data_IF_100302697581
#
_entry.id   IF_100302697581
#
_cell.length_a   1.000
_cell.length_b   1.000
_cell.length_c   1.000
_cell.angle_alpha   90.00
_cell.angle_beta   90.00
_cell.angle_gamma   90.00
#
_symmetry.space_group_name_H-M   'P 1'
#
loop_
_entity.id
_entity.type
_entity.pdbx_description
1 polymer ?
#
# COMPACT_ATOMS: atom_id res chain seq x y z
N UNK A 1 34.08 -40.45 63.96
CA UNK A 1 33.03 -39.95 63.53
C UNK A 1 33.47 -38.90 62.46
N UNK A 2 33.33 -39.04 61.16
CA UNK A 2 34.15 -38.36 59.65
C UNK A 2 32.69 -37.35 59.50
N UNK A 3 33.50 -36.00 59.41
CA UNK A 3 32.25 -35.42 59.15
C UNK A 3 32.79 -35.03 57.35
N UNK A 4 31.94 -35.13 56.58
CA UNK A 4 31.99 -34.96 55.25
C UNK A 4 31.97 -33.32 54.79
N UNK A 5 32.17 -32.76 54.80
CA UNK A 5 31.85 -31.58 54.13
C UNK A 5 31.70 -31.43 52.37
N UNK A 6 30.36 -31.38 52.00
CA UNK A 6 30.81 -31.57 50.63
C UNK A 6 30.32 -29.49 50.27
N UNK A 7 31.48 -29.57 49.40
CA UNK A 7 31.52 -28.00 48.68
C UNK A 7 30.48 -28.64 47.76
N UNK A 8 29.52 -27.32 47.96
CA UNK A 8 28.21 -27.05 46.39
C UNK A 8 29.11 -26.13 45.55
N UNK A 9 29.81 -26.18 44.48
CA UNK A 9 30.07 -25.51 43.77
C UNK A 9 28.56 -25.11 43.07
N UNK A 10 28.56 -23.67 43.24
CA UNK A 10 27.35 -22.53 42.81
C UNK A 10 27.74 -21.83 41.53
N UNK A 11 27.47 -22.96 40.46
CA UNK A 11 27.64 -22.55 38.93
C UNK A 11 26.46 -21.51 38.58
N UNK A 12 27.02 -20.08 38.92
CA UNK A 12 26.23 -18.99 38.53
C UNK A 12 26.23 -18.67 36.87
N UNK A 13 25.09 -18.65 36.36
CA UNK A 13 24.60 -18.69 35.44
C UNK A 13 24.44 -17.26 34.77
N UNK A 14 25.56 -16.62 34.55
CA UNK A 14 25.50 -14.76 34.08
C UNK A 14 24.28 -15.16 32.57
N UNK A 15 23.43 -15.13 32.42
CA UNK A 15 22.41 -14.80 31.27
C UNK A 15 22.79 -13.41 31.42
N UNK A 16 23.58 -12.90 30.05
CA UNK A 16 23.84 -11.63 29.60
C UNK A 16 22.59 -11.52 28.74
N UNK A 17 21.63 -11.20 28.72
CA UNK A 17 20.54 -10.25 27.96
C UNK A 17 21.14 -9.78 27.04
N UNK A 18 21.57 -9.55 26.17
CA UNK A 18 22.38 -8.54 25.04
C UNK A 18 20.94 -8.41 24.72
N UNK A 19 20.82 -7.26 24.77
CA UNK A 19 19.56 -6.38 24.80
C UNK A 19 19.59 -5.92 22.93
N UNK A 20 18.86 -6.37 22.30
CA UNK A 20 18.67 -6.91 20.55
C UNK A 20 18.61 -5.16 20.50
N UNK A 21 19.85 -4.16 20.33
CA UNK A 21 19.42 -2.92 19.44
C UNK A 21 18.40 -2.82 18.45
N UNK A 22 17.06 -2.03 18.92
CA UNK A 22 16.01 -2.28 17.82
C UNK A 22 16.59 -1.68 16.61
N UNK A 23 17.01 -2.00 15.45
CA UNK A 23 17.99 -1.46 14.08
C UNK A 23 16.87 -0.74 14.05
N UNK A 24 17.00 0.81 13.36
CA UNK A 24 16.01 1.84 12.90
C UNK A 24 15.87 1.36 11.03
N UNK A 25 15.14 1.45 10.64
CA UNK A 25 15.18 0.78 9.03
C UNK A 25 14.20 3.17 8.65
N UNK A 26 14.86 3.57 7.74
CA UNK A 26 14.28 4.97 7.40
C UNK A 26 13.88 4.44 6.15
N UNK A 27 12.59 4.74 5.67
CA UNK A 27 12.02 4.91 4.36
C UNK A 27 11.74 6.15 3.85
N UNK A 28 11.71 6.64 2.83
CA UNK A 28 11.04 7.76 2.40
C UNK A 28 9.99 7.29 1.86
N UNK A 29 9.21 7.88 1.78
CA UNK A 29 7.75 7.07 0.98
C UNK A 29 6.89 8.55 0.27
N UNK A 30 6.55 8.22 -0.88
CA UNK A 30 5.54 9.14 -1.70
C UNK A 30 4.26 8.50 -2.16
N UNK A 31 3.40 9.11 -1.69
CA UNK A 31 1.69 8.65 -1.72
C UNK A 31 1.25 9.87 -2.78
N UNK A 32 0.75 9.08 -4.12
CA UNK A 32 0.37 9.97 -5.03
C UNK A 32 -0.92 9.39 -6.11
N UNK A 33 -2.21 10.24 -5.82
CA UNK A 33 -3.13 9.71 -6.75
C UNK A 33 -2.71 10.75 -7.90
N UNK A 34 -2.81 10.37 -9.20
CA UNK A 34 -2.52 10.24 -10.30
C UNK A 34 -3.14 10.90 -11.28
N UNK A 35 -4.70 10.75 -11.20
CA UNK A 35 -5.57 11.25 -11.68
C UNK A 35 -5.55 10.21 -13.06
N UNK A 36 -5.72 8.95 -13.30
CA UNK A 36 -5.06 8.72 -14.63
C UNK A 36 -3.92 9.22 -15.27
N UNK A 37 -2.75 10.29 -15.04
CA UNK A 37 -2.29 11.27 -15.26
C UNK A 37 -2.97 12.46 -16.58
N UNK A 38 -3.74 12.29 -16.17
CA UNK A 38 -4.65 13.14 -16.52
C UNK A 38 -4.74 15.12 -15.76
N UNK A 39 -3.21 15.11 -15.69
CA UNK A 39 -2.96 16.79 -15.37
C UNK A 39 -2.68 17.56 -16.86
N UNK A 40 -3.90 18.75 -16.14
CA UNK A 40 -4.21 20.23 -16.90
C UNK A 40 -4.15 20.18 -18.77
N UNK A 41 -3.30 19.28 -18.99
CA UNK A 41 -2.72 20.08 -20.64
C UNK A 41 -3.61 19.04 -21.95
N UNK A 42 -5.01 19.79 -22.14
CA UNK A 42 -5.62 19.49 -23.28
C UNK A 42 -4.79 18.97 -24.33
N UNK A 43 -3.89 18.67 -24.63
CA UNK A 43 -2.91 18.72 -25.58
C UNK A 43 -3.13 16.82 -26.01
N UNK A 44 -3.28 15.92 -25.24
CA UNK A 44 -3.16 14.60 -25.01
C UNK A 44 -2.00 14.10 -25.43
N UNK A 45 -0.77 14.70 -25.07
CA UNK A 45 0.36 14.03 -24.73
C UNK A 45 0.76 13.15 -23.74
N UNK A 46 0.04 12.15 -23.55
CA UNK A 46 0.61 11.31 -22.31
C UNK A 46 2.05 11.22 -22.11
N UNK A 47 3.04 11.24 -23.28
CA UNK A 47 4.36 11.08 -22.98
C UNK A 47 5.17 11.98 -22.31
N UNK A 48 4.27 13.21 -22.14
CA UNK A 48 4.81 14.33 -21.66
C UNK A 48 4.63 14.17 -20.24
N UNK A 49 3.46 13.77 -19.90
CA UNK A 49 3.33 13.97 -18.23
C UNK A 49 4.04 12.66 -17.84
N UNK A 50 3.96 11.84 -18.24
CA UNK A 50 5.01 10.98 -17.66
C UNK A 50 6.37 10.74 -17.12
N UNK A 51 6.93 11.89 -18.37
CA UNK A 51 8.49 12.78 -18.25
C UNK A 51 8.05 13.79 -17.18
N UNK A 52 7.37 14.00 -16.90
CA UNK A 52 6.85 15.73 -15.27
C UNK A 52 7.03 14.79 -14.18
N UNK A 53 6.73 13.37 -14.51
CA UNK A 53 5.98 12.55 -12.88
C UNK A 53 7.48 12.03 -12.80
N UNK A 54 8.10 11.14 -14.06
CA UNK A 54 9.53 10.76 -13.72
C UNK A 54 10.28 11.72 -13.11
N UNK A 55 10.35 12.89 -13.48
CA UNK A 55 11.08 14.12 -12.59
C UNK A 55 11.02 14.63 -11.88
N UNK A 56 9.61 14.72 -10.91
CA UNK A 56 9.59 14.83 -10.25
C UNK A 56 9.59 14.06 -8.94
N UNK A 57 9.15 12.78 -9.43
CA UNK A 57 9.43 11.39 -8.07
C UNK A 57 11.35 11.29 -7.92
N UNK A 58 12.05 11.52 -9.24
CA UNK A 58 13.62 11.51 -9.20
C UNK A 58 13.85 13.25 -8.13
N UNK A 59 13.55 13.83 -8.20
CA UNK A 59 13.35 15.36 -7.32
C UNK A 59 13.40 14.95 -6.31
N UNK A 60 12.19 14.17 -5.66
CA UNK A 60 12.04 13.45 -4.22
C UNK A 60 13.08 12.19 -3.77
N UNK A 61 13.47 12.08 -4.93
CA UNK A 61 14.19 10.43 -4.73
C UNK A 61 13.74 9.22 -2.85
N UNK A 62 12.41 9.20 -3.24
CA UNK A 62 11.67 8.33 -2.17
C UNK A 62 11.98 6.91 -2.74
N UNK A 63 11.86 6.08 -1.57
CA UNK A 63 12.55 4.78 -1.49
C UNK A 63 10.93 3.76 -1.91
N UNK A 64 10.02 4.16 -1.39
CA UNK A 64 8.83 3.71 -2.06
C UNK A 64 8.02 4.50 -2.61
N UNK A 65 7.28 4.19 -3.93
CA UNK A 65 6.16 5.39 -4.33
C UNK A 65 4.90 4.46 -4.20
N UNK A 66 3.32 4.78 -3.63
CA UNK A 66 2.37 4.46 -3.95
C UNK A 66 1.28 5.15 -4.87
N UNK A 67 0.79 4.99 -6.38
CA UNK A 67 0.16 5.57 -7.30
C UNK A 67 -1.19 5.14 -6.84
N UNK A 68 -2.34 5.91 -6.52
CA UNK A 68 -3.39 5.59 -7.10
C UNK A 68 -3.88 6.08 -8.48
N UNK A 69 -5.05 5.85 -8.91
CA UNK A 69 -5.82 5.95 -10.41
C UNK A 69 -5.10 5.54 -11.23
N UNK A 70 -4.27 4.58 -10.96
CA UNK A 70 -3.32 4.08 -12.30
C UNK A 70 -3.95 3.88 -13.66
N UNK A 71 -3.59 3.72 -14.90
CA UNK A 71 -4.24 3.20 -15.65
C UNK A 71 -2.96 2.07 -16.51
N UNK A 72 -3.16 1.13 -17.22
CA UNK A 72 -2.48 0.22 -17.31
C UNK A 72 -2.97 -0.64 -18.84
N UNK A 73 -2.12 -0.26 -19.69
CA UNK A 73 -3.27 -0.58 -21.05
C UNK A 73 -4.07 -0.52 -21.69
N UNK A 74 -4.64 0.79 -21.40
CA UNK A 74 -5.78 1.15 -21.91
C UNK A 74 -5.44 1.89 -23.21
N UNK A 75 -6.78 1.90 -23.81
CA UNK A 75 -6.41 2.64 -25.29
C UNK A 75 -5.90 3.84 -25.49
N UNK A 76 -6.19 4.50 -24.02
CA UNK A 76 -5.61 6.14 -24.01
C UNK A 76 -4.49 6.09 -23.31
N UNK A 77 -4.00 5.01 -22.93
CA UNK A 77 -2.46 5.07 -21.70
C UNK A 77 -1.70 4.12 -23.25
N UNK A 78 -2.25 3.43 -23.75
CA UNK A 78 -1.42 2.61 -24.77
C UNK A 78 -0.51 1.98 -24.26
N UNK A 79 0.32 1.70 -22.77
CA UNK A 79 0.84 0.91 -22.47
C UNK A 79 1.29 0.56 -20.96
N UNK A 80 1.73 -0.02 -20.57
CA UNK A 80 2.26 -0.48 -19.21
C UNK A 80 2.98 0.86 -18.45
N UNK A 81 1.64 1.38 -17.91
CA UNK A 81 3.11 2.80 -17.36
C UNK A 81 3.48 2.63 -16.60
N UNK A 82 3.04 1.58 -15.15
CA UNK A 82 3.79 1.48 -14.00
C UNK A 82 5.07 0.60 -14.53
N UNK A 83 5.21 -0.28 -15.49
CA UNK A 83 5.86 -0.67 -15.87
C UNK A 83 7.45 -0.36 -16.80
N UNK A 84 6.62 1.44 -16.92
CA UNK A 84 7.82 2.14 -17.69
C UNK A 84 8.01 3.11 -16.57
N UNK A 85 7.60 3.47 -15.59
CA UNK A 85 7.58 4.49 -14.31
C UNK A 85 8.90 3.49 -14.11
N UNK A 86 8.68 2.43 -13.41
CA UNK A 86 9.83 1.60 -12.68
C UNK A 86 10.62 1.47 -13.44
N UNK A 87 10.81 1.20 -14.79
CA UNK A 87 12.24 1.07 -15.81
C UNK A 87 12.82 2.59 -15.50
N UNK A 88 12.27 3.34 -15.73
CA UNK A 88 12.78 4.90 -15.56
C UNK A 88 13.41 5.09 -14.48
N UNK A 89 12.96 4.62 -13.21
CA UNK A 89 13.03 5.07 -12.21
C UNK A 89 14.37 4.03 -11.22
N UNK A 90 14.33 2.99 -11.96
CA UNK A 90 15.46 1.85 -11.03
C UNK A 90 14.59 1.56 -10.69
N UNK A 91 13.28 0.80 -9.90
CA UNK A 91 12.37 0.88 -9.11
C UNK A 91 11.66 -0.69 -9.57
N UNK A 92 11.12 -1.83 -8.49
CA UNK A 92 10.52 -2.68 -8.53
C UNK A 92 8.80 -2.65 -8.84
N UNK A 93 8.19 -2.73 -10.02
CA UNK A 93 6.91 -2.31 -9.69
C UNK A 93 6.24 -3.91 -9.33
N UNK A 94 4.76 -3.30 -8.60
CA UNK A 94 3.28 -4.10 -8.29
C UNK A 94 2.22 -3.52 -8.74
N UNK A 95 1.59 -3.70 -10.32
CA UNK A 95 0.00 -3.24 -9.60
C UNK A 95 -1.25 -4.23 -9.48
N UNK A 96 -1.70 -3.19 -8.41
CA UNK A 96 -3.10 -3.47 -7.97
C UNK A 96 -3.86 -3.29 -8.92
N UNK A 97 -4.69 -4.59 -9.35
CA UNK A 97 -6.08 -3.87 -10.39
C UNK A 97 -7.16 -3.86 -9.26
N UNK A 98 -7.52 -2.69 -9.61
CA UNK A 98 -9.18 -2.86 -9.57
C UNK A 98 -10.57 -3.19 -10.32
N UNK A 99 -10.27 -3.08 -11.68
CA UNK A 99 -11.25 -3.43 -12.61
C UNK A 99 -10.74 -3.11 -13.62
N UNK A 100 -11.13 -3.78 -14.99
CA UNK A 100 -10.87 -4.01 -16.36
C UNK A 100 -11.36 -2.46 -17.18
N UNK A 101 -10.53 -2.31 -17.82
CA UNK A 101 -11.06 -0.79 -18.42
C UNK A 101 -10.43 -0.64 -19.52
N UNK A 102 -11.58 -0.47 -20.86
CA UNK A 102 -11.24 -0.46 -22.18
C UNK A 102 -10.60 -1.49 -22.50
N UNK A 103 -9.35 -1.79 -23.12
CA UNK A 103 -8.48 -3.00 -23.74
C UNK A 103 -7.65 -3.15 -22.16
N UNK A 104 -7.25 -2.61 -21.26
CA UNK A 104 -6.35 -2.30 -20.63
C UNK A 104 -6.84 -2.21 -19.04
N UNK A 105 -6.17 -1.94 -17.83
CA UNK A 105 -6.92 -1.87 -15.97
C UNK A 105 -7.03 -1.16 -15.30
N UNK A 106 -7.56 -0.78 -14.88
CA UNK A 106 -7.41 0.79 -13.60
C UNK A 106 -7.05 0.24 -12.40
N UNK A 107 -5.95 0.46 -11.40
CA UNK A 107 -6.31 0.29 -10.54
C UNK A 107 -5.15 1.00 -9.09
N UNK A 108 -4.43 0.47 -9.07
CA UNK A 108 -3.06 0.99 -8.19
C UNK A 108 -1.93 0.68 -8.34
N UNK A 109 -0.84 1.15 -7.71
CA UNK A 109 1.08 0.82 -8.15
C UNK A 109 1.60 1.11 -7.08
N UNK A 110 2.76 0.08 -6.75
CA UNK A 110 3.42 0.67 -5.66
C UNK A 110 5.05 -0.03 -6.76
N UNK A 111 5.55 1.27 -6.53
CA UNK A 111 7.23 1.15 -6.61
C UNK A 111 8.24 1.07 -5.74
N UNK A 112 9.11 0.15 -5.70
CA UNK A 112 10.27 -0.03 -4.88
C UNK A 112 11.28 -0.09 -5.09
N UNK A 113 12.51 0.39 -4.50
CA UNK A 113 14.01 0.23 -4.73
C UNK A 113 14.45 -1.09 -4.37
N UNK A 114 13.68 -1.41 -2.87
CA UNK A 114 13.64 -2.93 -2.90
C UNK A 114 13.22 -4.19 -2.90
N UNK A 115 14.10 -5.01 -3.33
CA UNK A 115 13.34 -6.27 -3.55
C UNK A 115 12.08 -6.93 -3.28
N UNK A 116 11.01 -6.95 -4.27
CA UNK A 116 9.67 -7.62 -3.66
C UNK A 116 10.01 -8.82 -3.21
N UNK A 117 9.61 -9.62 -1.90
CA UNK A 117 9.81 -10.94 -1.24
C UNK A 117 8.38 -11.87 -1.64
N UNK A 118 7.53 -10.90 -1.36
CA UNK A 118 5.90 -11.13 -1.45
C UNK A 118 4.72 -9.82 -1.85
N UNK A 119 4.33 -10.48 -2.43
CA UNK A 119 3.02 -9.35 -2.91
C UNK A 119 1.53 -10.65 -2.42
N UNK A 120 0.81 -8.86 -2.18
CA UNK A 120 -0.73 -9.83 -2.52
C UNK A 120 -1.74 -8.52 -2.77
N UNK A 121 -2.84 -8.84 -3.52
CA UNK A 121 -3.99 -7.74 -3.71
C UNK A 121 -5.37 -8.44 -3.71
N UNK A 122 -6.20 -7.64 -3.03
CA UNK A 122 -7.71 -8.05 -3.28
C UNK A 122 -8.38 -7.03 -3.76
N UNK A 123 -9.79 -7.33 -4.22
CA UNK A 123 -10.48 -6.15 -4.36
C UNK A 123 -11.47 -5.93 -2.93
N UNK A 124 -11.65 -4.37 -3.05
CA UNK A 124 -12.83 -3.98 -1.99
C UNK A 124 -14.40 -5.02 -1.86
N UNK A 125 -14.77 -5.64 -0.15
CA UNK A 125 -16.14 -5.74 -0.73
C UNK A 125 -17.00 -4.66 -1.12
N UNK A 126 -17.76 -5.43 -2.17
CA UNK A 126 -18.71 -4.20 -2.32
C UNK A 126 -20.44 -4.65 -2.04
N UNK A 127 -20.80 -3.85 -0.95
CA UNK A 127 -22.18 -4.57 -0.48
C UNK A 127 -23.19 -3.08 -0.52
N UNK A 128 -23.61 -2.67 -2.05
CA UNK A 128 -24.89 -1.69 -1.93
C UNK A 128 -25.84 -2.28 -2.30
N UNK A 129 -26.82 -1.82 -1.23
CA UNK A 129 -28.64 -2.29 -1.73
C UNK A 129 -28.61 -1.33 -2.53
N UNK A 130 -29.51 -2.35 -3.46
CA UNK A 130 -30.01 -1.87 -5.06
C UNK A 130 -31.02 -0.49 -4.51
N UNK A 131 -30.52 0.47 -5.49
CA UNK A 131 -30.76 1.72 -5.13
C UNK A 131 -30.05 2.65 -4.24
N UNK A 132 -29.21 2.42 -3.97
CA UNK A 132 -28.53 3.23 -2.77
C UNK A 132 -27.46 4.20 -3.64
N UNK A 133 -27.45 5.54 -4.35
CA UNK A 133 -26.52 6.34 -4.56
C UNK A 133 -27.13 6.77 -5.84
N UNK A 134 -26.58 7.96 -6.21
CA UNK A 134 -27.01 8.85 -7.25
C UNK A 134 -26.02 8.63 -9.14
N UNK A 135 -25.15 8.08 -9.41
CA UNK A 135 -24.48 7.62 -10.00
C UNK A 135 -24.75 6.52 -10.67
N UNK A 136 -25.15 6.91 -12.67
CA UNK A 136 -25.18 5.80 -12.90
C UNK A 136 -24.16 6.23 -14.03
N UNK A 137 -22.90 5.19 -13.72
CA UNK A 137 -21.59 5.34 -14.93
C UNK A 137 -22.02 4.33 -15.58
N UNK A 138 -22.48 4.25 -17.32
CA UNK A 138 -23.16 3.91 -18.21
C UNK A 138 -21.72 2.89 -18.59
N UNK A 139 -20.92 1.98 -18.07
CA UNK A 139 -20.50 1.32 -18.51
C UNK A 139 -20.44 0.00 -18.85
N UNK A 140 -21.53 -0.74 -18.98
CA UNK A 140 -22.10 -2.19 -19.54
C UNK A 140 -21.49 -2.92 -18.96
N UNK A 141 -20.55 -2.79 -17.14
CA UNK A 141 -20.23 -3.59 -16.76
C UNK A 141 -21.32 -4.17 -15.27
N UNK A 142 -21.64 -5.06 -14.88
CA UNK A 142 -22.84 -5.10 -13.65
C UNK A 142 -22.22 -4.49 -12.49
N UNK A 143 -21.04 -4.28 -12.32
CA UNK A 143 -20.47 -3.32 -10.75
C UNK A 143 -20.80 -1.62 -10.61
N UNK A 144 -20.96 -1.58 -12.06
CA UNK A 144 -21.13 -0.23 -11.82
C UNK A 144 -22.94 0.47 -11.94
N UNK A 145 -23.69 -0.69 -11.91
CA UNK A 145 -25.14 -0.40 -12.01
C UNK A 145 -25.84 0.57 -10.84
N UNK A 146 -24.64 0.74 -9.73
CA UNK A 146 -25.32 1.38 -8.42
C UNK A 146 -24.18 2.58 -8.01
N UNK A 147 -23.20 3.18 -8.93
CA UNK A 147 -22.70 4.31 -9.01
C UNK A 147 -21.30 4.48 -8.18
N UNK A 148 -21.00 3.08 -8.27
CA UNK A 148 -19.52 3.30 -7.19
C UNK A 148 -18.27 2.30 -8.04
N UNK A 149 -16.96 2.94 -8.31
CA UNK A 149 -15.94 2.55 -8.47
C UNK A 149 -15.43 1.49 -7.78
N UNK A 150 -15.31 0.18 -8.20
CA UNK A 150 -15.11 -1.53 -7.98
C UNK A 150 -13.04 -0.68 -7.24
N UNK A 151 -13.52 -0.75 -5.95
CA UNK A 151 -12.16 -0.37 -5.49
C UNK A 151 -10.97 -2.02 -5.10
N UNK A 152 -9.90 -1.32 -4.60
CA UNK A 152 -8.69 -2.54 -4.67
C UNK A 152 -7.70 -2.23 -3.37
N UNK A 153 -7.28 -3.04 -2.94
CA UNK A 153 -5.81 -2.97 -1.90
C UNK A 153 -5.08 -4.12 -1.97
N UNK A 154 -3.57 -3.96 -1.76
CA UNK A 154 -2.68 -4.63 -1.81
C UNK A 154 -1.64 -4.53 -1.50
N UNK A 155 -0.71 -5.00 -0.96
CA UNK A 155 0.64 -5.16 -0.46
C UNK A 155 1.67 -6.12 -1.14
N UNK A 156 3.00 -5.17 -1.12
CA UNK A 156 4.26 -6.13 -0.72
C UNK A 156 4.91 -5.60 0.29
N UNK A 157 5.82 -6.95 0.32
CA UNK A 157 6.90 -7.18 1.30
C UNK A 157 7.74 -7.10 0.67
N UNK A 158 8.74 -6.34 1.09
CA UNK A 158 10.60 -5.58 0.77
C UNK A 158 10.92 -5.98 1.44
N UNK A 159 12.34 -6.02 1.20
CA UNK A 159 13.73 -6.62 2.32
C UNK A 159 14.83 -5.52 1.74
N UNK A 160 14.50 -4.90 3.05
CA UNK A 160 15.57 -3.48 2.93
C UNK A 160 16.31 -4.14 3.81
N UNK A 161 17.91 -3.77 3.24
CA UNK A 161 19.06 -3.76 3.81
C UNK A 161 19.31 -2.96 4.96
N UNK A 162 19.63 -4.04 5.98
CA UNK A 162 20.28 -3.35 7.07
C UNK A 162 21.79 -3.45 7.51
N UNK A 163 21.95 -3.40 8.72
CA UNK A 163 23.99 -3.25 8.86
C UNK A 163 23.73 -4.77 8.99
N UNK A 164 23.33 -5.48 9.77
CA UNK A 164 22.96 -7.09 10.01
C UNK A 164 22.82 -7.90 8.60
N UNK A 165 23.32 -8.86 8.62
CA UNK A 165 23.43 -9.74 7.05
C UNK A 165 22.14 -9.93 6.59
N UNK A 166 21.02 -10.15 7.12
CA UNK A 166 19.69 -10.69 7.13
C UNK A 166 18.55 -10.01 6.19
N UNK A 167 19.02 -7.97 6.67
CA UNK A 167 17.85 -7.26 6.38
C UNK A 167 16.80 -7.39 7.49
N UNK A 168 16.12 -6.63 6.85
CA UNK A 168 14.49 -6.16 7.44
C UNK A 168 13.13 -6.59 6.74
N UNK A 169 12.13 -7.25 6.55
CA UNK A 169 10.84 -7.20 5.74
C UNK A 169 9.97 -6.52 6.89
N UNK A 170 9.55 -5.51 5.56
CA UNK A 170 8.78 -4.51 5.82
C UNK A 170 7.50 -4.37 4.67
N UNK A 171 6.47 -4.65 5.22
CA UNK A 171 5.41 -4.78 4.46
C UNK A 171 4.91 -2.91 3.87
N UNK A 172 4.67 -2.76 2.96
CA UNK A 172 3.79 -1.90 2.20
C UNK A 172 2.74 -1.80 1.69
N UNK A 173 1.61 -1.30 2.22
CA UNK A 173 0.07 -1.39 2.00
C UNK A 173 -0.09 -0.57 1.19
N UNK A 174 -0.61 -0.76 -0.27
CA UNK A 174 -1.41 0.62 -1.12
C UNK A 174 -3.02 0.32 -1.12
N UNK A 175 -3.81 1.19 -1.24
CA UNK A 175 -4.87 1.20 -1.28
C UNK A 175 -5.79 2.42 -2.20
N UNK A 176 -7.33 2.79 -2.30
CA UNK A 176 -8.06 3.38 -2.37
C UNK A 176 -9.24 2.92 -2.21
N UNK A 177 -9.95 3.91 -1.39
CA UNK A 177 -11.27 4.00 -1.13
C UNK A 177 -12.34 4.60 -1.80
N UNK A 178 -13.35 3.94 -1.94
CA UNK A 178 -14.61 4.78 -2.38
C UNK A 178 -14.67 6.16 -2.03
N UNK A 179 -15.07 7.19 -2.90
CA UNK A 179 -15.35 8.40 -2.85
C UNK A 179 -16.82 9.04 -2.69
N UNK A 180 -17.73 7.48 -2.85
CA UNK A 180 -18.91 7.78 -2.19
C UNK A 180 -19.91 8.47 -1.35
N UNK A 181 -19.01 8.74 -0.17
CA UNK A 181 -19.55 9.39 1.06
C UNK A 181 -20.34 8.81 2.15
N UNK A 182 -20.67 7.61 2.00
CA UNK A 182 -20.81 6.68 2.73
C UNK A 182 -20.38 5.96 3.52
N UNK A 183 -20.17 6.00 5.02
CA UNK A 183 -19.61 6.12 5.66
C UNK A 183 -19.14 3.92 6.15
N UNK A 184 -20.23 3.60 6.39
CA UNK A 184 -20.77 2.01 6.29
C UNK A 184 -19.46 1.16 4.95
N UNK A 185 -19.36 2.02 4.06
CA UNK A 185 -19.16 1.51 2.66
C UNK A 185 -17.07 1.36 2.99
N UNK A 186 -17.05 2.79 3.11
CA UNK A 186 -15.38 3.03 3.78
C UNK A 186 -15.00 2.24 4.84
N UNK A 187 -16.08 1.95 5.96
CA UNK A 187 -15.62 1.08 7.46
C UNK A 187 -15.63 -0.14 6.76
N UNK A 188 -16.12 -0.74 5.56
CA UNK A 188 -16.11 -2.44 5.06
C UNK A 188 -14.69 -2.44 4.54
N UNK A 189 -14.07 -1.17 3.47
CA UNK A 189 -13.02 -1.15 3.17
C UNK A 189 -12.15 -1.12 3.92
N UNK A 190 -12.15 -0.12 5.07
CA UNK A 190 -11.07 -0.24 6.24
C UNK A 190 -10.71 -1.94 6.79
N UNK A 191 -11.96 -2.45 7.25
CA UNK A 191 -12.34 -3.40 7.81
C UNK A 191 -11.56 -4.61 6.43
N UNK A 192 -11.56 -4.67 5.56
CA UNK A 192 -10.95 -5.09 4.19
C UNK A 192 -9.42 -5.51 4.53
N UNK A 193 -8.85 -3.87 4.86
CA UNK A 193 -7.51 -3.67 4.53
C UNK A 193 -6.88 -4.34 5.67
N UNK A 194 -7.30 -4.24 7.10
CA UNK A 194 -7.39 -4.72 8.23
C UNK A 194 -6.91 -6.15 8.48
N UNK A 195 -8.11 -7.06 7.59
CA UNK A 195 -8.35 -8.23 7.74
C UNK A 195 -6.98 -8.96 6.60
N UNK A 196 -6.85 -8.04 5.42
CA UNK A 196 -6.45 -8.77 4.63
C UNK A 196 -4.54 -8.47 4.57
N UNK A 197 -4.36 -7.46 5.20
CA UNK A 197 -3.17 -7.58 5.34
C UNK A 197 -2.25 -7.57 6.83
N UNK A 198 -3.17 -8.33 8.04
CA UNK A 198 -2.80 -8.96 9.15
C UNK A 198 -2.89 -7.98 10.46
N UNK A 199 -3.32 -6.62 9.87
CA UNK A 199 -2.81 -5.22 10.79
C UNK A 199 -3.33 -5.81 12.41
N UNK A 200 -3.71 -6.46 12.73
CA UNK A 200 -4.53 -6.99 13.85
C UNK A 200 -2.92 -7.31 14.49
N UNK A 201 -2.46 -8.19 14.04
CA UNK A 201 -1.39 -8.44 14.94
C UNK A 201 -0.23 -8.70 13.91
N UNK A 202 0.54 -7.53 12.98
CA UNK A 202 1.34 -7.41 12.14
C UNK A 202 2.65 -8.20 11.99
N UNK A 203 2.97 -8.94 11.34
CA UNK A 203 4.49 -10.27 11.39
C UNK A 203 5.57 -9.24 11.07
N UNK A 204 4.98 -8.25 10.02
CA UNK A 204 6.26 -7.10 9.62
C UNK A 204 5.83 -5.99 10.33
N UNK A 205 7.11 -5.11 10.41
CA UNK A 205 6.61 -3.37 10.18
C UNK A 205 5.92 -3.21 9.27
N UNK A 206 5.18 -1.88 8.76
CA UNK A 206 4.11 -1.96 7.99
C UNK A 206 3.71 -0.12 7.80
N UNK A 207 3.33 -0.17 6.73
CA UNK A 207 3.19 1.07 6.06
C UNK A 207 2.11 1.03 5.44
N UNK A 208 1.34 1.69 5.48
CA UNK A 208 -0.04 1.71 4.74
C UNK A 208 -0.27 3.49 4.25
N UNK A 209 -0.56 3.39 2.82
CA UNK A 209 -0.46 4.66 1.91
C UNK A 209 -1.93 4.26 1.19
N UNK A 210 -2.27 5.58 0.86
CA UNK A 210 -3.26 5.69 -0.50
C UNK A 210 -4.50 6.49 -0.48
N UNK A 211 -4.99 6.86 -0.86
CA UNK A 211 -6.31 7.85 -1.21
C UNK A 211 -7.66 7.14 -0.44
N UNK A 212 -7.38 7.69 1.15
CA UNK A 212 -9.05 6.94 1.62
C UNK A 212 -10.07 7.76 1.35
N UNK A 213 -9.96 9.19 0.88
CA UNK A 213 -11.38 9.65 0.16
C UNK A 213 -11.90 9.88 1.75
N UNK A 214 -11.75 10.28 2.22
CA UNK A 214 -12.34 10.69 3.76
C UNK A 214 -11.80 12.42 4.49
N UNK A 215 -12.28 13.26 4.84
CA UNK A 215 -11.90 13.85 5.27
C UNK A 215 -11.36 14.22 6.90
N UNK A 216 -10.25 15.06 6.75
CA UNK A 216 -9.51 15.26 8.28
C UNK A 216 -10.60 15.50 9.55
N UNK A 217 -10.59 14.55 10.64
CA UNK A 217 -11.05 14.37 11.84
C UNK A 217 -12.40 13.65 11.85
N UNK A 218 -12.48 13.01 10.68
CA UNK A 218 -13.75 11.83 10.81
C UNK A 218 -13.66 11.05 11.42
N UNK A 219 -14.61 10.50 11.91
CA UNK A 219 -14.46 8.79 13.12
C UNK A 219 -14.67 7.88 11.89
N UNK A 220 -14.76 8.09 10.52
CA UNK A 220 -15.04 6.81 9.78
C UNK A 220 -14.02 5.69 9.63
N UNK A 221 -13.27 6.20 10.44
CA UNK A 221 -11.97 5.20 10.33
C UNK A 221 -11.24 5.02 11.78
N UNK A 222 -12.30 4.35 12.18
CA UNK A 222 -12.20 3.73 13.85
C UNK A 222 -10.53 2.17 13.74
N UNK A 223 -11.07 1.70 13.22
CA UNK A 223 -9.67 0.44 13.07
C UNK A 223 -8.36 0.81 12.73
N UNK A 224 -7.90 1.94 11.69
CA UNK A 224 -6.87 2.29 11.65
C UNK A 224 -6.59 3.45 12.93
N UNK A 225 -7.44 4.37 13.10
CA UNK A 225 -7.06 4.71 14.63
C UNK A 225 -6.37 4.33 15.78
N UNK A 226 -6.83 2.90 15.97
CA UNK A 226 -6.56 2.04 16.64
C UNK A 226 -5.27 0.65 16.59
N UNK A 227 -4.83 1.23 15.19
CA UNK A 227 -3.85 0.40 14.85
C UNK A 227 -2.56 1.03 15.51
N UNK A 228 -2.03 2.34 16.03
CA UNK A 228 -0.86 2.71 16.36
C UNK A 228 -1.03 4.10 16.13
N UNK A 229 0.54 5.35 16.21
CA UNK A 229 0.86 6.14 16.38
C UNK A 229 0.58 6.69 14.41
N UNK A 230 -0.70 7.90 14.29
CA UNK A 230 -0.87 8.16 12.87
C UNK A 230 0.61 9.19 12.56
N UNK A 231 1.26 8.92 11.78
CA UNK A 231 2.15 10.26 11.07
C UNK A 231 1.49 10.85 10.22
N UNK A 232 0.37 12.32 10.79
CA UNK A 232 -0.24 12.79 10.03
C UNK A 232 0.75 13.88 9.26
#
# INVERSE_FOLDING_TARGET
>A
LKHIIRAGALCGLLLTTAAAKAQTVQLKVLDWNVLSFEMTDKSNQIDFIVDEYVDLIKAQNPDIVCINELETGTSRMGKEKLTELASRLDMYPYFIMSYPKDVGFYGNGILSKYPIVSSFSALHPYKHAKGEGNYQWNTGYEYYLYGYDQRSMGYIDILVPTSDSDGQIVRIICTHFDHCGIDQVIQQQEQNVVTQAGLNNPEYPTILMGDLNVGWGTNVLPEFRNLGDHIG
#
